data_IF_974817630141
#
_entry.id   IF_974817630141
#
_cell.length_a   1.000
_cell.length_b   1.000
_cell.length_c   1.000
_cell.angle_alpha   90.00
_cell.angle_beta   90.00
_cell.angle_gamma   90.00
#
_symmetry.space_group_name_H-M   'P 1'
#
loop_
_entity.id
_entity.type
_entity.pdbx_description
1 polymer ?
#
# COMPACT_ATOMS: atom_id res chain seq x y z
N UNK A 1 -1.87 11.25 -0.65
CA UNK A 1 -1.83 10.15 -1.36
C UNK A 1 -0.69 9.72 -1.54
N UNK A 2 0.51 11.51 -1.11
CA UNK A 2 1.79 10.97 -2.01
C UNK A 2 2.50 9.79 -0.88
N UNK A 3 1.94 9.86 0.30
CA UNK A 3 2.62 8.83 1.16
C UNK A 3 2.19 7.39 0.69
N UNK A 4 0.56 7.15 0.40
CA UNK A 4 0.47 5.99 0.33
C UNK A 4 1.27 5.40 -0.90
N UNK A 5 1.46 6.07 -2.07
CA UNK A 5 2.41 5.69 -3.30
C UNK A 5 3.85 5.72 -3.42
N UNK A 6 4.28 6.53 -2.18
CA UNK A 6 5.64 6.38 -1.83
C UNK A 6 6.23 5.03 -1.11
N UNK A 7 6.77 4.55 -2.06
CA UNK A 7 7.34 2.98 -1.68
C UNK A 7 7.81 2.92 -0.40
N UNK A 8 9.20 3.92 0.05
CA UNK A 8 9.55 4.61 0.90
C UNK A 8 9.04 4.29 2.30
N UNK A 9 7.82 4.73 2.33
CA UNK A 9 7.52 5.13 3.68
C UNK A 9 6.32 3.36 4.02
N UNK A 10 6.47 2.52 2.64
CA UNK A 10 5.69 1.33 3.16
C UNK A 10 6.05 0.51 4.40
N UNK A 11 7.26 0.78 5.09
CA UNK A 11 7.62 0.02 6.29
C UNK A 11 7.13 0.96 7.74
N UNK A 12 7.18 2.06 7.45
CA UNK A 12 6.67 2.88 8.52
C UNK A 12 4.78 2.61 8.54
N UNK A 13 3.87 2.26 7.84
CA UNK A 13 2.43 2.30 8.11
C UNK A 13 2.04 0.34 8.12
N UNK A 14 3.00 -0.30 7.05
CA UNK A 14 2.35 -2.01 6.75
C UNK A 14 2.73 -2.88 7.82
N UNK A 15 2.61 -3.60 8.87
CA UNK A 15 3.06 -4.48 9.59
C UNK A 15 3.93 -5.39 9.00
N UNK A 16 3.55 -6.11 7.66
CA UNK A 16 4.08 -7.12 7.28
C UNK A 16 5.51 -7.03 6.37
N UNK A 17 5.43 -5.37 6.29
CA UNK A 17 6.51 -5.16 5.16
C UNK A 17 7.56 -4.49 6.05
N UNK A 18 8.75 -5.74 6.55
CA UNK A 18 10.13 -4.87 6.56
C UNK A 18 11.22 -3.86 6.00
N UNK A 19 10.91 -3.81 5.14
CA UNK A 19 11.83 -3.04 4.03
C UNK A 19 11.23 -2.83 2.57
N UNK A 20 11.69 -1.66 1.73
CA UNK A 20 11.61 -2.15 0.10
C UNK A 20 12.26 -1.05 -0.28
N UNK A 21 12.51 -2.57 -1.80
CA UNK A 21 13.80 -2.16 -2.87
C UNK A 21 12.79 -2.10 -3.90
N UNK A 22 12.51 -0.76 -4.37
CA UNK A 22 11.98 -0.65 -5.90
C UNK A 22 12.47 0.37 -7.05
N UNK A 23 12.09 0.04 -8.13
CA UNK A 23 12.94 0.68 -9.20
C UNK A 23 12.26 1.76 -9.13
N UNK A 24 11.30 2.24 -8.72
CA UNK A 24 10.40 3.87 -7.77
C UNK A 24 9.92 3.99 -6.68
N UNK A 25 10.35 5.19 -6.63
CA UNK A 25 9.89 5.94 -5.30
C UNK A 25 8.18 5.63 -5.31
N UNK A 26 7.76 6.23 -6.29
CA UNK A 26 5.97 6.35 -6.61
C UNK A 26 5.59 5.35 -6.72
N UNK A 27 4.67 4.64 -6.88
CA UNK A 27 4.09 3.63 -7.65
C UNK A 27 3.24 4.21 -9.03
N UNK A 28 3.86 3.34 -10.16
CA UNK A 28 3.71 3.65 -11.01
C UNK A 28 2.88 2.52 -12.35
N UNK A 29 2.86 2.63 -13.18
CA UNK A 29 2.79 1.38 -14.10
C UNK A 29 3.48 0.95 -14.12
N UNK A 30 3.96 -0.59 -14.27
CA UNK A 30 5.00 -1.22 -14.41
C UNK A 30 5.93 -1.20 -13.12
N UNK A 31 5.79 -0.65 -12.50
CA UNK A 31 6.48 -0.84 -11.14
C UNK A 31 6.78 -2.06 -10.42
N UNK A 32 8.18 -2.05 -10.56
CA UNK A 32 8.79 -3.65 -9.77
C UNK A 32 9.53 -3.12 -8.67
N UNK A 33 9.99 -4.27 -7.92
CA UNK A 33 11.10 -4.40 -7.07
C UNK A 33 10.55 -5.96 -6.10
N UNK A 34 11.10 -5.70 -4.86
CA UNK A 34 11.26 -6.33 -3.86
C UNK A 34 10.69 -5.75 -2.41
N UNK A 35 9.70 -6.77 -1.57
CA UNK A 35 9.50 -6.32 -0.70
C UNK A 35 10.04 -7.10 0.62
N UNK A 36 9.88 -6.77 1.80
CA UNK A 36 10.88 -8.27 2.83
C UNK A 36 9.53 -8.05 3.55
N UNK A 37 9.01 -9.52 4.00
CA UNK A 37 7.66 -10.07 4.55
C UNK A 37 8.67 -10.60 5.36
N UNK A 38 8.05 -10.87 6.58
CA UNK A 38 8.19 -12.09 7.59
C UNK A 38 10.31 -11.97 7.63
N UNK A 39 10.96 -10.88 7.08
CA UNK A 39 12.50 -11.05 6.93
C UNK A 39 12.89 -11.85 5.54
N UNK A 40 11.72 -12.11 4.97
CA UNK A 40 12.46 -13.08 3.28
C UNK A 40 11.86 -11.85 2.24
N UNK A 41 13.11 -11.56 1.36
CA UNK A 41 12.57 -10.78 0.14
C UNK A 41 11.85 -11.19 -0.54
N UNK A 42 10.78 -10.75 -1.16
CA UNK A 42 9.67 -11.50 -2.42
C UNK A 42 9.87 -10.12 -3.63
N UNK A 43 9.85 -10.79 -4.59
CA UNK A 43 9.66 -9.93 -6.07
C UNK A 43 8.33 -9.90 -5.50
N UNK A 44 7.70 -8.22 -5.97
CA UNK A 44 6.57 -7.67 -6.14
C UNK A 44 6.58 -6.96 -8.13
N UNK A 45 5.30 -6.79 -8.26
CA UNK A 45 5.38 -6.45 -9.93
C UNK A 45 3.59 -5.54 -9.49
N UNK A 46 3.21 -4.43 -10.30
CA UNK A 46 2.22 -3.71 -10.23
C UNK A 46 1.76 -4.22 -11.47
N UNK A 47 0.63 -5.09 -11.48
CA UNK A 47 -0.45 -5.73 -12.70
C UNK A 47 -0.96 -4.53 -12.61
N UNK A 48 -1.34 -3.37 -12.23
CA UNK A 48 -2.73 -2.71 -12.72
C UNK A 48 -2.06 -1.17 -12.11
N UNK A 49 -2.68 -0.61 -13.06
CA UNK A 49 -2.62 0.94 -12.21
C UNK A 49 -3.43 2.15 -13.00
N UNK A 50 -4.44 2.83 -12.23
CA UNK A 50 -4.96 3.68 -12.42
C UNK A 50 -5.27 5.05 -12.05
N UNK A 51 -4.17 5.31 -11.40
CA UNK A 51 -3.62 7.12 -10.27
C UNK A 51 -4.27 6.71 -8.92
N UNK A 52 -5.48 6.18 -8.68
CA UNK A 52 -6.19 6.00 -7.41
C UNK A 52 -6.23 4.69 -7.36
N UNK A 53 -6.13 3.47 -8.07
CA UNK A 53 -6.35 2.07 -7.99
C UNK A 53 -5.10 1.49 -8.48
N UNK A 54 -4.64 0.61 -7.29
CA UNK A 54 -3.46 -0.06 -7.79
C UNK A 54 -3.55 -1.73 -7.70
N UNK A 55 -2.86 -2.38 -8.26
CA UNK A 55 -2.81 -3.93 -7.93
C UNK A 55 -1.67 -4.18 -8.50
N UNK A 56 -1.15 -5.63 -7.53
CA UNK A 56 0.64 -5.92 -7.54
C UNK A 56 -0.28 -7.98 -7.12
N UNK A 57 1.27 -8.02 -8.00
CA UNK A 57 1.63 -9.36 -7.27
C UNK A 57 2.84 -9.35 -6.49
N UNK A 58 2.83 -10.42 -5.31
CA UNK A 58 3.92 -10.71 -4.51
C UNK A 58 4.51 -11.94 -4.72
N UNK A 59 5.10 -12.28 -5.19
CA UNK A 59 5.92 -13.70 -5.16
C UNK A 59 5.29 -14.19 -6.36
N UNK A 60 4.49 -13.63 -7.39
CA UNK A 60 3.78 -14.00 -7.91
C UNK A 60 2.24 -14.21 -8.10
N UNK A 61 2.18 -14.48 -6.66
CA UNK A 61 0.33 -14.62 -6.54
C UNK A 61 -0.04 -13.10 -6.05
N UNK A 62 -1.95 -13.17 -6.69
CA UNK A 62 -2.41 -12.04 -6.41
C UNK A 62 -2.02 -11.41 -5.00
N UNK A 63 -1.62 -9.86 -4.83
CA UNK A 63 -1.40 -9.47 -3.14
C UNK A 63 -2.51 -8.94 -2.92
N UNK A 64 -2.41 -7.82 -2.42
CA UNK A 64 -3.92 -6.79 -1.99
C UNK A 64 -4.26 -6.15 -3.09
N UNK A 65 -5.35 -5.30 -3.66
CA UNK A 65 -5.35 -4.39 -4.31
C UNK A 65 -5.41 -2.87 -3.32
N UNK A 66 -4.95 -1.88 -3.83
CA UNK A 66 -5.17 -0.67 -3.13
C UNK A 66 -5.70 0.38 -4.04
N UNK A 67 -6.77 1.20 -3.27
CA UNK A 67 -7.63 2.18 -3.61
C UNK A 67 -7.82 3.20 -3.24
N UNK A 68 -7.68 4.41 -3.80
CA UNK A 68 -8.02 5.82 -2.54
C UNK A 68 -9.15 6.43 -3.36
N UNK A 69 -10.26 6.52 -2.71
CA UNK A 69 -11.29 7.28 -3.00
C UNK A 69 -11.39 8.76 -2.52
N UNK A 70 -11.39 9.58 -2.83
CA UNK A 70 -11.70 11.42 -2.63
C UNK A 70 -13.05 11.53 -2.35
N UNK A 71 -13.38 12.07 -1.09
CA UNK A 71 -15.01 12.79 -1.18
C UNK A 71 -15.21 14.06 -1.76
N UNK A 72 -16.57 13.96 -2.44
CA UNK A 72 -17.14 15.04 -3.31
C UNK A 72 -17.20 16.49 -2.27
N UNK A 73 -16.37 17.43 -2.31
CA UNK A 73 -16.99 18.75 -1.73
C UNK A 73 -15.86 19.09 -0.56
N UNK A 74 -14.59 17.57 -0.65
CA UNK A 74 -13.57 17.59 0.99
C UNK A 74 -12.70 17.55 0.20
N UNK A 75 -11.55 18.30 0.11
CA UNK A 75 -10.60 17.56 -0.83
C UNK A 75 -9.52 17.33 0.63
N UNK A 76 -9.48 17.34 1.50
CA UNK A 76 -8.58 17.15 2.86
C UNK A 76 -9.10 15.76 3.54
N UNK A 77 -10.27 14.90 2.81
CA UNK A 77 -10.63 13.79 3.26
C UNK A 77 -10.22 12.71 2.29
N UNK A 78 -9.94 11.65 2.31
CA UNK A 78 -9.47 10.53 1.46
C UNK A 78 -9.95 9.30 2.38
N UNK A 79 -10.80 8.49 1.21
CA UNK A 79 -10.49 7.02 2.14
C UNK A 79 -9.39 5.88 1.48
N UNK A 80 -8.78 5.50 2.19
CA UNK A 80 -8.17 4.40 1.58
C UNK A 80 -9.09 3.59 1.43
N UNK A 81 -8.90 2.22 1.07
CA UNK A 81 -9.52 0.79 0.54
C UNK A 81 -8.64 -0.65 0.23
N UNK A 82 -7.95 -1.35 1.32
CA UNK A 82 -7.61 -2.73 0.94
C UNK A 82 -8.17 -3.63 0.44
N UNK A 83 -8.22 -4.17 -1.10
CA UNK A 83 -8.51 -5.61 -1.08
C UNK A 83 -8.07 -6.60 -0.95
N UNK A 84 -8.57 -7.67 -0.33
CA UNK A 84 -7.72 -8.68 -0.06
C UNK A 84 -8.70 -9.79 -0.97
N UNK A 85 -7.82 -10.78 -1.58
CA UNK A 85 -8.03 -12.01 -2.13
C UNK A 85 -9.04 -12.86 -1.20
N UNK A 86 -9.80 -13.35 -1.62
CA UNK A 86 -10.40 -14.46 -0.35
C UNK A 86 -9.44 -15.26 -0.08
N UNK A 87 -8.69 -15.83 -0.64
CA UNK A 87 -7.22 -16.95 -0.36
C UNK A 87 -6.88 -16.07 1.19
N UNK A 88 -6.62 -14.84 1.25
CA UNK A 88 -5.59 -13.78 2.29
C UNK A 88 -6.83 -13.30 2.93
N UNK A 89 -8.01 -13.89 3.16
CA UNK A 89 -8.91 -13.36 4.26
C UNK A 89 -8.39 -13.33 5.89
N UNK A 90 -7.42 -14.25 6.13
CA UNK A 90 -6.77 -14.50 7.36
C UNK A 90 -5.85 -13.16 7.32
N UNK A 91 -5.60 -12.53 6.66
CA UNK A 91 -4.27 -11.10 6.61
C UNK A 91 -5.07 -9.93 6.76
N UNK A 92 -6.97 -9.55 6.65
CA UNK A 92 -7.64 -8.79 7.06
C UNK A 92 -6.99 -8.02 8.24
N UNK A 93 -6.69 -8.99 9.53
CA UNK A 93 -6.42 -8.19 10.80
C UNK A 93 -5.24 -7.04 10.38
N UNK A 94 -4.31 -7.78 9.57
CA UNK A 94 -2.93 -7.09 9.00
C UNK A 94 -3.66 -5.71 8.40
N UNK A 95 -4.07 -6.03 7.78
CA UNK A 95 -4.62 -4.99 6.87
C UNK A 95 -5.56 -3.68 7.40
N UNK A 96 -6.04 -4.04 8.56
CA UNK A 96 -6.90 -3.04 9.57
C UNK A 96 -5.68 -2.50 10.18
N UNK A 97 -4.73 -2.93 10.84
CA UNK A 97 -3.60 -2.38 11.72
C UNK A 97 -2.82 -1.36 10.54
N UNK A 98 -2.37 -1.74 9.41
CA UNK A 98 -1.79 -0.78 8.69
C UNK A 98 -2.82 0.47 7.69
N UNK A 99 -3.70 0.19 7.88
CA UNK A 99 -5.05 1.44 7.51
C UNK A 99 -4.66 2.55 9.09
N UNK A 100 -4.79 1.78 10.06
CA UNK A 100 -4.91 2.82 11.44
C UNK A 100 -3.33 3.62 11.69
N UNK A 101 -2.79 2.35 11.03
CA UNK A 101 -1.02 3.19 11.21
C UNK A 101 -0.76 4.56 10.07
N UNK A 102 -1.88 3.98 8.96
CA UNK A 102 -1.28 4.90 7.70
C UNK A 102 -2.34 6.24 7.98
N UNK A 103 -3.67 6.07 8.39
CA UNK A 103 -3.96 7.46 9.26
C UNK A 103 -3.32 8.13 9.70
N UNK A 104 -2.64 7.33 10.81
CA UNK A 104 -1.76 8.23 12.06
C UNK A 104 -0.64 8.86 11.35
N UNK A 105 -0.03 8.53 10.70
CA UNK A 105 0.98 8.97 9.69
C UNK A 105 0.31 10.60 8.92
N UNK A 106 -0.57 9.80 8.47
CA UNK A 106 -0.82 11.16 7.10
C UNK A 106 -1.56 12.18 8.33
N UNK A 107 -2.31 11.87 9.30
CA UNK A 107 -2.69 12.85 10.19
C UNK A 107 -1.96 13.78 11.04
N UNK A 108 -0.86 13.13 11.63
CA UNK A 108 0.03 13.40 11.82
C UNK A 108 1.26 14.14 11.26
N UNK A 109 1.60 14.14 10.23
CA UNK A 109 2.48 14.61 9.02
C UNK A 109 1.77 16.25 8.53
N UNK A 110 0.16 16.22 9.38
CA UNK A 110 -0.55 17.51 8.58
C UNK A 110 -0.49 18.67 9.70
N UNK A 111 -0.13 17.44 10.77
CA UNK A 111 -0.09 19.02 11.62
C UNK A 111 1.43 19.65 12.55
N UNK A 112 2.52 19.28 11.57
CA UNK A 112 3.80 19.22 11.40
C UNK A 112 4.21 20.53 10.88
#
# INVERSE_FOLDING_TARGET
MEALRDTRTWPDWSPAIGAVESEDRYVRAGTRGRVRVAGVWVPFRLTSYSGRRWEWRVAGIPATGHRVEGYAGDADRCRVVIEVPLVAAGYVPVCRRALDRFAGLVEGDRTR
#
